data_IF_388280001970
#
_entry.id   IF_388280001970
#
_cell.length_a   1.000
_cell.length_b   1.000
_cell.length_c   1.000
_cell.angle_alpha   90.00
_cell.angle_beta   90.00
_cell.angle_gamma   90.00
#
_symmetry.space_group_name_H-M   'P 1'
#
loop_
_entity.id
_entity.type
_entity.pdbx_description
1 polymer ?
#
# COMPACT_ATOMS: atom_id res chain seq x y z
N UNK A 1 -6.53 -3.59 10.40
CA UNK A 1 -7.08 -5.14 10.65
C UNK A 1 -8.62 -5.65 10.98
N UNK A 2 -9.34 -6.14 10.51
CA UNK A 2 -10.65 -6.48 11.09
C UNK A 2 -11.00 -7.77 11.30
N UNK A 3 -11.66 -8.41 12.25
CA UNK A 3 -12.17 -9.14 12.00
C UNK A 3 -13.38 -9.64 11.48
N UNK A 4 -13.62 -10.62 10.47
CA UNK A 4 -15.34 -10.59 10.01
C UNK A 4 -15.94 -12.17 10.80
N UNK A 5 -17.06 -12.02 11.05
CA UNK A 5 -17.40 -12.92 11.41
C UNK A 5 -19.25 -13.02 11.08
N UNK A 6 -19.61 -14.19 10.17
CA UNK A 6 -21.31 -14.12 9.30
C UNK A 6 -21.18 -12.65 8.58
N UNK A 7 -22.14 -11.95 9.01
CA UNK A 7 -22.20 -10.51 7.96
C UNK A 7 -21.86 -9.62 8.87
N UNK A 8 -21.11 -9.53 10.40
CA UNK A 8 -20.45 -8.36 11.02
C UNK A 8 -18.94 -8.34 10.59
N UNK A 9 -18.45 -6.91 10.43
CA UNK A 9 -16.77 -7.14 10.37
C UNK A 9 -16.43 -5.85 11.42
N UNK A 10 -15.88 -6.67 12.24
CA UNK A 10 -15.51 -5.77 13.48
C UNK A 10 -13.70 -4.99 13.27
N UNK A 11 -13.81 -3.95 13.34
CA UNK A 11 -12.58 -3.44 13.59
C UNK A 11 -11.66 -3.96 14.79
N UNK A 12 -10.14 -4.81 14.43
CA UNK A 12 -9.80 -4.85 15.46
C UNK A 12 -8.73 -3.61 15.49
N UNK A 13 -8.12 -3.26 14.39
CA UNK A 13 -6.30 -2.25 14.42
C UNK A 13 -6.77 -1.83 13.07
N UNK A 14 -6.53 -0.15 13.80
CA UNK A 14 -6.25 1.11 12.31
C UNK A 14 -5.23 1.50 12.24
N UNK A 15 -4.32 1.28 11.31
CA UNK A 15 -2.91 2.12 11.16
C UNK A 15 -3.80 3.61 11.11
N UNK A 16 -3.03 4.59 11.23
CA UNK A 16 -3.39 5.79 11.10
C UNK A 16 -2.64 6.53 10.51
N UNK A 17 -2.77 7.77 9.51
CA UNK A 17 -1.48 8.24 8.90
C UNK A 17 -0.91 9.26 10.26
N UNK A 18 0.34 9.55 9.95
CA UNK A 18 0.84 9.24 8.67
C UNK A 18 2.15 7.68 8.61
N UNK A 19 1.31 7.00 8.78
CA UNK A 19 2.41 5.52 9.18
C UNK A 19 1.52 4.46 8.38
N UNK A 20 0.92 4.53 7.34
CA UNK A 20 -0.13 3.83 6.33
C UNK A 20 1.30 3.40 5.42
N UNK A 21 1.27 2.18 5.30
CA UNK A 21 2.39 1.24 4.46
C UNK A 21 1.87 1.78 2.83
N UNK A 22 0.60 2.69 2.21
CA UNK A 22 0.26 3.25 1.43
C UNK A 22 0.62 4.00 0.80
N UNK A 23 0.90 5.16 2.22
CA UNK A 23 1.75 6.80 1.89
C UNK A 23 3.00 6.09 1.95
N UNK A 24 4.11 5.25 2.48
CA UNK A 24 5.22 4.61 1.57
C UNK A 24 5.10 4.10 0.65
N UNK A 25 4.75 3.49 -0.06
CA UNK A 25 4.46 2.96 -1.11
C UNK A 25 4.01 3.98 -2.37
N UNK A 26 3.09 5.14 -2.54
CA UNK A 26 2.83 6.51 -3.30
C UNK A 26 4.41 6.66 -2.86
N UNK A 27 4.89 7.14 -1.89
CA UNK A 27 6.00 7.83 -1.99
C UNK A 27 7.43 7.37 -2.92
N UNK A 28 7.02 6.02 -2.31
CA UNK A 28 8.35 5.18 -3.60
C UNK A 28 7.67 5.21 -5.38
N UNK A 29 6.31 5.45 -5.56
CA UNK A 29 6.32 5.33 -6.56
C UNK A 29 6.60 7.10 -7.26
N UNK A 30 6.60 8.06 -6.44
CA UNK A 30 6.72 9.22 -6.67
C UNK A 30 8.20 9.52 -7.34
N UNK A 31 9.12 8.37 -5.75
CA UNK A 31 10.60 9.13 -5.87
C UNK A 31 11.25 8.13 -7.66
N UNK A 32 10.25 7.03 -7.84
CA UNK A 32 10.50 6.36 -9.05
C UNK A 32 10.52 7.13 -10.56
N UNK A 33 9.65 8.44 -9.97
CA UNK A 33 9.18 9.03 -11.32
C UNK A 33 7.75 8.75 -11.95
N UNK A 34 6.89 7.94 -10.95
CA UNK A 34 5.77 7.35 -11.33
C UNK A 34 4.66 8.33 -10.79
N UNK A 35 3.45 8.19 -11.34
CA UNK A 35 2.35 9.46 -10.72
C UNK A 35 1.87 8.47 -9.67
N UNK A 36 1.36 9.05 -8.47
CA UNK A 36 1.13 8.43 -7.25
C UNK A 36 -0.36 8.05 -7.93
N UNK A 37 -1.30 6.93 -6.98
CA UNK A 37 -2.79 6.98 -7.43
C UNK A 37 -2.83 6.14 -8.43
N UNK A 38 -1.78 6.07 -9.49
CA UNK A 38 -2.08 5.63 -11.10
C UNK A 38 -1.22 4.87 -11.04
N UNK A 39 0.05 4.91 -10.81
CA UNK A 39 1.25 4.14 -11.58
C UNK A 39 2.01 2.95 -10.41
N UNK A 40 1.33 2.98 -8.92
CA UNK A 40 1.41 1.89 -7.98
C UNK A 40 1.62 0.72 -8.50
N UNK A 41 1.10 0.02 -9.90
CA UNK A 41 1.43 -1.30 -10.62
C UNK A 41 2.32 -1.28 -11.00
N UNK A 42 3.03 -0.52 -11.76
CA UNK A 42 4.42 -0.56 -12.48
C UNK A 42 5.27 -0.46 -11.08
N UNK A 43 5.61 0.03 -10.09
CA UNK A 43 6.30 -0.23 -8.79
C UNK A 43 5.98 -1.57 -8.55
N UNK A 44 4.95 -2.22 -8.83
CA UNK A 44 4.63 -3.81 -8.38
C UNK A 44 5.43 -4.39 -9.43
N UNK A 45 5.07 -4.01 -10.86
CA UNK A 45 5.94 -5.07 -11.49
C UNK A 45 7.17 -4.44 -11.78
N UNK A 46 8.12 -3.54 -11.63
CA UNK A 46 9.28 -3.36 -11.41
C UNK A 46 9.97 -4.51 -10.45
N UNK A 47 8.88 -4.70 -9.34
CA UNK A 47 10.21 -5.24 -7.93
C UNK A 47 10.88 -6.69 -8.87
N UNK A 48 10.24 -7.76 -9.27
CA UNK A 48 10.95 -8.73 -9.69
C UNK A 48 12.14 -8.47 -10.56
N UNK A 49 12.45 -7.18 -10.66
CA UNK A 49 13.51 -6.87 -11.78
C UNK A 49 14.49 -6.40 -10.44
N UNK A 50 14.46 -5.75 -10.21
CA UNK A 50 15.75 -5.59 -8.39
C UNK A 50 16.18 -6.46 -7.50
N UNK A 51 17.52 -6.44 -7.35
CA UNK A 51 18.55 -7.68 -6.83
C UNK A 51 17.92 -7.14 -5.38
N UNK A 52 17.84 -7.81 -4.88
CA UNK A 52 17.53 -8.51 -2.46
C UNK A 52 18.58 -7.38 -2.22
#
# INVERSE_FOLDING_TARGET
>A
MSYAEGHSIRPISKVRNPHSLGEVYSALTWYLGFLPNADEGKVMGLAPYGTP
#
